data_IF_819083354545
#
_entry.id   IF_819083354545
#
_cell.length_a   1.000
_cell.length_b   1.000
_cell.length_c   1.000
_cell.angle_alpha   90.00
_cell.angle_beta   90.00
_cell.angle_gamma   90.00
#
_symmetry.space_group_name_H-M   'P 1'
#
loop_
_entity.id
_entity.type
_entity.pdbx_description
1 polymer ?
#
# COMPACT_ATOMS: atom_id res chain seq x y z
N UNK A 1 -33.45 -22.36 5.19
CA UNK A 1 -33.30 -21.79 4.01
C UNK A 1 -33.06 -20.37 5.24
N UNK A 2 -31.83 -19.36 4.65
CA UNK A 2 -31.91 -18.40 5.67
C UNK A 2 -32.83 -17.10 4.74
N UNK A 3 -33.68 -17.36 4.70
CA UNK A 3 -34.80 -16.10 4.41
C UNK A 3 -36.09 -15.88 5.09
N UNK A 4 -35.71 -14.60 5.85
CA UNK A 4 -37.16 -13.68 6.53
C UNK A 4 -38.17 -13.52 5.58
N UNK A 5 -39.36 -13.70 6.06
CA UNK A 5 -40.80 -12.77 5.49
C UNK A 5 -41.44 -11.85 6.22
N UNK A 6 -41.64 -10.53 5.71
CA UNK A 6 -42.25 -9.78 6.44
C UNK A 6 -43.53 -9.89 6.07
N UNK A 7 -44.95 -9.50 7.03
CA UNK A 7 -45.78 -9.73 7.08
C UNK A 7 -46.67 -8.54 5.60
N UNK A 8 -46.00 -7.75 5.30
CA UNK A 8 -45.96 -6.87 3.75
C UNK A 8 -45.84 -7.41 2.77
N UNK A 9 -45.17 -8.71 2.85
CA UNK A 9 -44.66 -9.57 1.86
C UNK A 9 -43.37 -9.22 1.73
N UNK A 10 -42.86 -8.50 1.84
CA UNK A 10 -40.97 -8.28 2.01
C UNK A 10 -40.50 -9.43 2.21
N UNK A 11 -39.15 -9.41 1.48
CA UNK A 11 -38.35 -10.73 1.88
C UNK A 11 -36.56 -10.24 2.46
N UNK A 12 -36.41 -10.52 3.41
CA UNK A 12 -34.66 -10.31 3.57
C UNK A 12 -34.26 -11.97 3.80
N UNK A 13 -33.10 -11.76 3.19
CA UNK A 13 -32.38 -13.33 2.74
C UNK A 13 -31.08 -12.82 3.24
N UNK A 14 -30.27 -13.85 4.03
CA UNK A 14 -29.49 -13.72 4.28
C UNK A 14 -27.97 -13.95 3.26
N UNK A 15 -26.94 -13.45 3.28
CA UNK A 15 -26.27 -14.05 1.91
C UNK A 15 -24.72 -14.11 2.52
N UNK A 16 -24.03 -15.28 1.82
CA UNK A 16 -22.78 -15.68 2.35
C UNK A 16 -21.77 -14.83 0.99
N UNK A 17 -20.99 -14.36 1.99
CA UNK A 17 -19.81 -13.47 0.87
C UNK A 17 -18.85 -13.49 2.16
N UNK A 18 -17.95 -14.45 1.24
CA UNK A 18 -16.10 -14.39 2.07
C UNK A 18 -15.18 -14.08 0.68
N UNK A 19 -15.64 -14.53 -0.24
CA UNK A 19 -14.76 -14.21 -1.62
C UNK A 19 -15.24 -13.50 -2.48
N UNK A 20 -14.70 -12.73 -3.53
CA UNK A 20 -15.09 -12.23 -4.83
C UNK A 20 -15.68 -13.12 -5.72
N UNK A 21 -15.57 -14.43 -5.83
CA UNK A 21 -16.15 -15.78 -6.33
C UNK A 21 -17.41 -15.79 -5.77
N UNK A 22 -17.77 -15.87 -4.68
CA UNK A 22 -19.27 -16.09 -4.17
C UNK A 22 -19.98 -14.94 -5.00
N UNK A 23 -19.98 -13.52 -4.56
CA UNK A 23 -20.60 -12.48 -5.77
C UNK A 23 -21.60 -12.88 -6.62
N UNK A 24 -20.37 -13.46 -7.30
CA UNK A 24 -20.62 -14.41 -8.80
C UNK A 24 -22.32 -14.95 -8.99
N UNK A 25 -22.03 -15.64 -7.76
CA UNK A 25 -23.74 -16.72 -7.20
C UNK A 25 -25.04 -15.61 -7.32
N UNK A 26 -24.81 -14.37 -7.46
CA UNK A 26 -26.20 -13.77 -7.37
C UNK A 26 -26.04 -12.23 -8.50
N UNK A 27 -25.32 -12.48 -9.54
CA UNK A 27 -25.24 -11.56 -10.42
C UNK A 27 -26.33 -11.71 -11.44
N UNK A 28 -27.10 -12.62 -11.30
CA UNK A 28 -28.64 -12.40 -12.02
C UNK A 28 -29.57 -12.23 -11.06
N UNK A 29 -29.42 -12.37 -9.90
CA UNK A 29 -30.38 -11.92 -8.70
C UNK A 29 -30.70 -10.30 -9.08
N UNK A 30 -32.16 -10.19 -8.54
CA UNK A 30 -32.64 -8.61 -8.12
C UNK A 30 -32.84 -8.18 -6.91
N UNK A 31 -32.61 -7.24 -6.44
CA UNK A 31 -32.31 -7.00 -4.85
C UNK A 31 -33.00 -5.15 -4.95
N UNK A 32 -33.93 -4.71 -4.30
CA UNK A 32 -34.06 -4.01 -3.91
C UNK A 32 -33.22 -3.01 -2.41
N UNK A 33 -32.73 -3.80 -1.64
CA UNK A 33 -32.21 -3.74 -0.78
C UNK A 33 -30.66 -4.25 -0.84
N UNK A 34 -29.75 -3.94 -0.59
CA UNK A 34 -28.58 -4.65 -0.04
C UNK A 34 -27.86 -3.82 1.19
N UNK A 35 -28.00 -4.91 1.91
CA UNK A 35 -27.20 -4.45 3.36
C UNK A 35 -25.80 -5.49 3.79
N UNK A 36 -24.35 -4.34 3.88
CA UNK A 36 -23.24 -4.73 4.09
C UNK A 36 -22.97 -4.63 5.84
N UNK A 37 -22.56 -5.70 6.11
CA UNK A 37 -22.03 -5.82 7.37
C UNK A 37 -20.57 -6.06 7.59
N UNK A 38 -19.68 -5.16 8.40
CA UNK A 38 -18.32 -5.06 8.65
C UNK A 38 -17.40 -4.80 6.99
N UNK A 39 -17.60 -3.68 6.84
CA UNK A 39 -17.20 -3.05 5.22
C UNK A 39 -15.87 -3.08 5.12
N UNK A 40 -15.10 -2.64 6.00
CA UNK A 40 -13.49 -2.56 6.32
C UNK A 40 -13.07 -4.26 6.12
N UNK A 41 -13.96 -5.32 6.59
CA UNK A 41 -13.05 -6.25 6.64
C UNK A 41 -12.77 -7.12 5.32
N UNK A 42 -13.25 -6.17 4.05
CA UNK A 42 -13.17 -6.46 2.62
C UNK A 42 -11.55 -5.55 1.98
N UNK A 43 -10.55 -6.57 1.54
CA UNK A 43 -9.49 -5.28 1.33
C UNK A 43 -9.90 -4.72 -0.09
N UNK A 44 -10.76 -5.03 -0.90
CA UNK A 44 -11.46 -3.72 -1.79
C UNK A 44 -13.04 -3.96 -2.02
N UNK A 45 -13.24 -3.40 -2.98
CA UNK A 45 -14.57 -2.96 -3.10
C UNK A 45 -15.43 -4.19 -4.48
N UNK A 46 -14.45 -4.48 -4.99
CA UNK A 46 -14.90 -5.20 -6.08
C UNK A 46 -16.13 -6.66 -5.44
N UNK A 47 -16.62 -7.10 -4.50
CA UNK A 47 -17.45 -7.85 -4.57
C UNK A 47 -18.65 -7.23 -3.65
N UNK A 48 -18.25 -5.90 -2.78
CA UNK A 48 -19.23 -5.23 -2.32
C UNK A 48 -20.12 -4.53 -3.96
N UNK A 49 -18.98 -3.99 -5.14
CA UNK A 49 -19.55 -3.03 -6.12
C UNK A 49 -20.12 -4.65 -7.30
N UNK A 50 -20.23 -5.85 -7.29
CA UNK A 50 -20.59 -6.63 -7.48
C UNK A 50 -22.04 -7.00 -6.89
N UNK A 51 -22.35 -6.92 -5.95
CA UNK A 51 -23.86 -7.20 -5.05
C UNK A 51 -24.11 -5.64 -5.44
N UNK A 52 -23.76 -4.34 -5.27
CA UNK A 52 -24.32 -3.30 -6.00
C UNK A 52 -25.40 -3.43 -7.53
N UNK A 53 -24.42 -4.16 -8.47
CA UNK A 53 -25.32 -4.35 -9.79
C UNK A 53 -26.02 -4.99 -9.58
N UNK A 54 -26.70 -5.94 -8.31
CA UNK A 54 -27.38 -6.83 -8.44
C UNK A 54 -28.78 -5.64 -8.14
N UNK A 55 -28.65 -4.27 -7.18
CA UNK A 55 -29.44 -3.98 -7.06
C UNK A 55 -30.39 -3.17 -7.92
N UNK A 56 -31.91 -3.53 -8.21
CA UNK A 56 -32.47 -3.18 -9.36
C UNK A 56 -34.08 -3.11 -8.73
N UNK A 57 -34.80 -1.68 -9.21
CA UNK A 57 -36.22 -1.75 -8.71
C UNK A 57 -36.83 -1.94 -10.02
N UNK A 58 -37.69 -2.87 -10.26
CA UNK A 58 -38.75 -3.14 -11.43
C UNK A 58 -39.89 -2.67 -11.28
N UNK A 59 -40.10 -2.18 -9.35
CA UNK A 59 -41.86 -1.95 -9.55
C UNK A 59 -41.78 -0.75 -8.29
N UNK A 60 -42.17 0.61 -9.17
CA UNK A 60 -42.74 1.80 -8.07
C UNK A 60 -43.27 0.81 -7.05
N UNK A 61 -43.57 1.82 -6.20
CA UNK A 61 -42.81 2.88 -5.00
C UNK A 61 -41.35 2.31 -4.38
N UNK A 62 -40.69 1.28 -4.95
CA UNK A 62 -39.62 0.96 -3.86
C UNK A 62 -38.26 1.21 -4.36
N UNK A 63 -37.30 2.36 -3.74
CA UNK A 63 -36.17 2.38 -4.03
C UNK A 63 -35.14 2.03 -4.34
N UNK A 64 -33.97 1.50 -4.96
CA UNK A 64 -33.28 0.66 -5.14
C UNK A 64 -32.06 1.31 -3.86
N UNK A 65 -31.83 0.36 -2.76
CA UNK A 65 -30.65 1.76 -1.72
C UNK A 65 -29.53 0.52 -0.87
N UNK A 66 -28.29 1.29 -0.58
CA UNK A 66 -27.30 0.49 0.00
C UNK A 66 -27.26 0.87 1.04
N UNK A 67 -26.75 0.09 1.77
CA UNK A 67 -26.72 0.18 3.48
C UNK A 67 -25.05 -0.69 3.99
N UNK A 68 -24.68 -0.35 4.67
CA UNK A 68 -23.20 -0.78 5.11
C UNK A 68 -22.88 -0.22 6.61
N UNK A 69 -22.34 -0.81 7.27
CA UNK A 69 -21.60 -0.83 8.64
C UNK A 69 -20.52 -1.18 8.42
N UNK A 70 -19.66 -0.25 9.06
CA UNK A 70 -18.18 -0.37 9.25
C UNK A 70 -17.40 0.30 10.53
N UNK A 71 -16.25 -0.46 11.12
CA UNK A 71 -15.64 -0.03 12.29
C UNK A 71 -13.98 0.51 11.41
N UNK A 72 -14.09 1.61 12.10
CA UNK A 72 -12.65 2.44 11.96
C UNK A 72 -11.11 1.53 11.55
N UNK A 73 -10.53 0.56 10.93
CA UNK A 73 -9.38 -0.19 10.54
C UNK A 73 -9.97 -1.21 10.04
N UNK A 74 -9.38 -2.60 9.72
CA UNK A 74 -9.09 -3.97 8.97
C UNK A 74 -8.49 -3.19 7.77
N UNK A 75 -8.96 -4.52 6.83
CA UNK A 75 -7.71 -4.46 5.15
C UNK A 75 -8.43 -3.44 4.59
N UNK A 76 -9.51 -3.30 4.52
CA UNK A 76 -10.58 -2.22 4.06
C UNK A 76 -10.52 -0.62 4.21
N UNK A 77 -9.87 -0.54 5.02
CA UNK A 77 -10.22 0.87 6.13
C UNK A 77 -10.02 1.98 4.67
N UNK A 78 -8.56 2.05 4.16
CA UNK A 78 -8.24 2.99 3.45
C UNK A 78 -9.69 3.52 2.35
N UNK A 79 -9.91 2.07 1.82
CA UNK A 79 -10.80 2.53 0.20
C UNK A 79 -12.28 2.56 0.73
N UNK A 80 -12.57 1.99 2.03
CA UNK A 80 -13.86 2.60 2.47
C UNK A 80 -13.83 4.41 3.53
N UNK A 81 -13.08 4.30 3.38
CA UNK A 81 -12.30 5.90 4.25
C UNK A 81 -12.80 6.97 3.18
N UNK A 82 -12.11 6.75 2.15
CA UNK A 82 -11.87 7.59 0.41
C UNK A 82 -12.90 7.24 -0.45
N UNK A 83 -13.78 6.81 0.01
CA UNK A 83 -15.34 6.17 -1.42
C UNK A 83 -16.62 6.86 0.04
N UNK A 84 -16.13 6.91 1.23
CA UNK A 84 -17.80 7.09 1.82
C UNK A 84 -17.16 8.00 2.90
N UNK A 85 -16.22 8.46 3.55
CA UNK A 85 -15.62 9.33 4.74
C UNK A 85 -14.78 10.59 4.75
N UNK A 86 -13.74 10.64 3.79
CA UNK A 86 -13.48 11.67 3.15
C UNK A 86 -14.13 12.64 2.55
N UNK A 87 -14.97 12.44 1.56
CA UNK A 87 -15.55 13.23 0.55
C UNK A 87 -16.27 14.07 0.96
N UNK A 88 -16.99 14.07 2.07
CA UNK A 88 -18.12 15.39 2.72
C UNK A 88 -17.86 15.08 4.29
N UNK A 89 -17.98 16.11 5.31
CA UNK A 89 -18.55 15.93 6.49
C UNK A 89 -19.38 14.75 6.95
N UNK A 90 -19.59 14.52 8.10
CA UNK A 90 -20.35 13.54 8.80
C UNK A 90 -21.46 14.02 8.61
N UNK A 91 -22.78 13.33 8.30
CA UNK A 91 -24.29 13.64 8.22
C UNK A 91 -24.34 14.60 6.75
N UNK A 92 -23.70 14.87 6.26
CA UNK A 92 -24.13 16.10 4.97
C UNK A 92 -24.06 14.66 3.84
N UNK A 93 -24.79 14.83 2.83
CA UNK A 93 -25.11 14.07 1.68
C UNK A 93 -24.02 14.73 0.56
N UNK A 94 -23.65 13.54 -0.57
CA UNK A 94 -22.48 13.96 -1.33
C UNK A 94 -22.87 13.53 -2.66
N UNK A 95 -22.81 13.79 -3.61
CA UNK A 95 -23.65 13.31 -4.90
C UNK A 95 -21.95 12.58 -5.66
N UNK A 96 -21.23 11.56 -5.30
CA UNK A 96 -20.31 10.64 -6.39
C UNK A 96 -20.64 10.77 -7.48
N UNK A 97 -19.79 11.26 -9.05
CA UNK A 97 -20.26 10.89 -10.09
C UNK A 97 -19.23 10.35 -10.49
N UNK A 98 -19.21 9.18 -11.60
CA UNK A 98 -18.35 8.58 -12.04
C UNK A 98 -17.85 9.17 -13.33
N UNK A 99 -16.66 8.90 -13.51
CA UNK A 99 -16.22 10.00 -14.55
C UNK A 99 -15.88 9.62 -15.66
N UNK A 100 -16.30 8.26 -16.07
CA UNK A 100 -16.39 7.51 -17.53
C UNK A 100 -17.99 7.61 -18.30
N UNK A 101 -19.01 7.44 -17.24
CA UNK A 101 -20.24 6.93 -17.61
C UNK A 101 -20.91 8.65 -17.28
N UNK A 102 -20.57 8.92 -16.47
CA UNK A 102 -21.22 10.42 -15.81
C UNK A 102 -22.18 9.78 -14.64
N UNK A 103 -22.31 8.67 -14.03
CA UNK A 103 -23.25 8.26 -13.76
C UNK A 103 -23.36 8.80 -12.05
N UNK A 104 -23.87 9.33 -11.81
CA UNK A 104 -24.46 9.85 -10.21
C UNK A 104 -24.95 9.14 -9.32
N UNK A 105 -24.83 9.11 -7.99
CA UNK A 105 -25.26 8.15 -6.87
C UNK A 105 -24.57 8.93 -5.67
N UNK A 106 -26.15 8.87 -5.21
CA UNK A 106 -25.96 9.95 -3.85
C UNK A 106 -25.45 8.98 -2.34
N UNK A 107 -24.53 9.56 -1.79
CA UNK A 107 -23.71 8.96 -0.31
C UNK A 107 -23.70 10.01 1.13
N UNK A 108 -24.08 9.25 2.15
CA UNK A 108 -24.14 10.02 2.97
C UNK A 108 -23.55 8.68 4.15
N UNK A 109 -22.32 9.86 4.63
CA UNK A 109 -21.50 8.54 6.00
C UNK A 109 -22.46 9.20 7.47
N UNK A 110 -22.91 8.36 8.05
CA UNK A 110 -23.71 8.30 9.02
C UNK A 110 -22.79 7.34 10.47
N UNK A 111 -22.22 8.40 11.60
CA UNK A 111 -20.96 8.18 12.44
C UNK A 111 -22.17 7.70 13.45
N UNK A 112 -21.71 6.77 14.12
CA UNK A 112 -22.68 6.08 15.26
C UNK A 112 -21.45 5.87 16.23
N UNK A 113 -21.59 6.30 17.29
CA UNK A 113 -20.94 6.42 18.37
C UNK A 113 -22.06 5.64 19.40
N UNK A 114 -21.40 5.41 20.24
CA UNK A 114 -21.57 4.75 21.84
C UNK A 114 -22.69 5.16 22.82
N UNK A 115 -21.85 6.57 22.73
CA UNK A 115 -23.02 7.43 23.48
C UNK A 115 -24.53 7.12 22.61
N UNK A 116 -24.63 7.43 21.47
CA UNK A 116 -26.00 7.15 20.64
C UNK A 116 -26.63 6.02 20.87
N UNK A 117 -26.17 4.76 22.01
CA UNK A 117 -26.75 3.69 21.92
C UNK A 117 -26.95 4.27 23.84
N UNK A 118 -28.27 4.98 24.19
CA UNK A 118 -28.87 4.91 25.74
C UNK A 118 -28.77 3.96 25.76
N UNK A 119 -29.56 2.84 25.67
CA UNK A 119 -30.32 2.11 25.94
C UNK A 119 -28.96 0.70 26.74
N UNK A 120 -27.50 0.79 26.02
CA UNK A 120 -26.86 0.17 26.01
C UNK A 120 -25.96 0.52 27.39
N UNK A 121 -25.92 1.96 27.38
CA UNK A 121 -25.21 2.82 28.09
C UNK A 121 -25.76 2.69 29.69
N UNK A 122 -27.76 2.49 29.56
CA UNK A 122 -28.05 2.02 30.92
C UNK A 122 -28.10 1.29 31.49
N UNK A 123 -28.25 -0.25 30.51
CA UNK A 123 -28.12 -1.60 30.95
C UNK A 123 -26.58 -2.25 31.16
N UNK A 124 -25.75 -2.03 30.54
CA UNK A 124 -24.24 -2.39 30.50
C UNK A 124 -23.17 -1.46 30.72
N UNK A 125 -23.16 -0.05 32.04
CA UNK A 125 -22.29 0.74 31.83
C UNK A 125 -20.82 0.62 31.46
N UNK A 126 -20.43 -0.97 32.13
CA UNK A 126 -18.94 -1.59 31.92
C UNK A 126 -18.55 -2.08 30.57
N UNK A 127 -19.60 -1.97 29.62
CA UNK A 127 -19.34 -2.38 28.00
C UNK A 127 -17.86 -2.24 27.90
N UNK A 128 -17.99 -0.86 27.53
CA UNK A 128 -16.65 0.32 27.14
C UNK A 128 -15.26 -0.54 28.19
N UNK A 129 -15.85 -1.17 29.38
CA UNK A 129 -14.30 -1.48 30.18
C UNK A 129 -13.63 -2.77 29.18
N UNK A 130 -14.70 -3.39 29.07
CA UNK A 130 -14.51 -4.87 28.49
C UNK A 130 -13.95 -5.04 26.92
N UNK A 131 -14.57 -3.73 26.16
CA UNK A 131 -13.62 -3.64 24.82
C UNK A 131 -12.56 -2.62 25.22
N UNK A 132 -12.49 -1.93 25.79
CA UNK A 132 -10.97 -1.41 26.15
C UNK A 132 -10.08 -2.30 26.20
N UNK A 133 -10.48 -3.51 27.57
CA UNK A 133 -9.71 -4.57 27.78
C UNK A 133 -9.48 -5.47 26.67
N UNK A 134 -10.27 -5.90 25.75
CA UNK A 134 -10.19 -6.55 24.82
C UNK A 134 -9.18 -6.20 23.52
N UNK A 135 -9.24 -5.14 23.26
CA UNK A 135 -8.55 -4.33 22.36
C UNK A 135 -6.44 -4.67 22.62
N UNK A 136 -6.32 -5.28 23.29
CA UNK A 136 -4.52 -5.74 23.65
C UNK A 136 -3.57 -4.52 23.80
N UNK A 137 -3.97 -3.47 24.45
CA UNK A 137 -3.96 -2.46 24.38
C UNK A 137 -3.02 -1.25 23.16
N UNK A 138 -3.96 -1.91 21.68
CA UNK A 138 -3.54 -0.85 20.44
C UNK A 138 -4.77 0.52 21.18
N UNK A 139 -4.02 1.60 21.60
CA UNK A 139 -4.64 3.07 22.24
C UNK A 139 -5.03 3.43 21.23
N UNK A 140 -4.27 3.10 19.71
CA UNK A 140 -5.16 3.90 18.56
C UNK A 140 -6.61 3.71 18.07
N UNK A 141 -6.22 1.98 17.69
CA UNK A 141 -7.29 1.72 17.38
C UNK A 141 -8.57 1.47 18.36
N UNK A 142 -8.29 1.68 19.96
CA UNK A 142 -9.60 1.81 20.80
C UNK A 142 -9.93 3.70 20.48
N UNK A 143 -9.53 4.26 20.59
CA UNK A 143 -9.47 5.86 19.99
C UNK A 143 -10.37 5.78 18.65
N UNK A 144 -9.73 5.05 18.00
CA UNK A 144 -11.12 5.08 16.56
C UNK A 144 -12.29 4.23 17.18
N UNK A 145 -12.88 2.91 17.19
CA UNK A 145 -13.38 2.97 17.80
C UNK A 145 -14.13 3.40 19.05
N UNK A 146 -13.76 4.16 19.64
CA UNK A 146 -14.57 5.10 20.77
C UNK A 146 -15.11 6.54 20.12
N UNK A 147 -14.52 6.90 19.13
CA UNK A 147 -14.59 8.34 18.86
C UNK A 147 -15.07 8.26 17.39
N UNK A 148 -15.24 7.27 16.73
CA UNK A 148 -14.94 7.25 15.08
C UNK A 148 -14.09 8.14 14.37
N UNK A 149 -13.05 7.77 14.96
CA UNK A 149 -12.17 8.77 14.36
C UNK A 149 -11.45 7.61 13.18
N UNK A 150 -11.83 7.76 11.98
CA UNK A 150 -11.32 7.56 10.76
C UNK A 150 -9.71 7.64 10.50
N UNK A 151 -8.94 9.00 10.83
CA UNK A 151 -7.63 8.92 10.51
C UNK A 151 -6.66 8.14 11.03
N UNK A 152 -6.86 7.13 11.67
CA UNK A 152 -6.04 6.35 12.86
C UNK A 152 -6.15 5.13 11.78
N UNK A 153 -4.98 4.88 11.33
CA UNK A 153 -4.20 3.77 10.38
C UNK A 153 -3.73 2.85 11.59
N UNK A 154 -4.92 1.39 11.53
CA UNK A 154 -4.82 0.60 12.32
C UNK A 154 -5.13 -0.55 11.48
N UNK A 155 -4.49 -1.59 11.77
CA UNK A 155 -4.08 -3.29 10.87
C UNK A 155 -3.30 -3.27 9.95
N UNK A 156 -2.60 -2.37 9.49
CA UNK A 156 -1.35 -2.36 8.52
C UNK A 156 -0.11 -3.08 9.25
N UNK A 157 0.89 -4.42 8.43
CA UNK A 157 1.83 -4.70 8.41
C UNK A 157 2.95 -3.26 9.12
N UNK A 158 2.87 -2.23 8.53
CA UNK A 158 3.55 -1.05 9.32
C UNK A 158 2.92 -0.01 9.97
N UNK A 159 1.69 0.06 9.98
CA UNK A 159 0.86 1.39 10.51
C UNK A 159 1.19 1.70 11.73
N UNK A 160 2.26 1.02 12.96
CA UNK A 160 2.47 1.57 14.63
C UNK A 160 4.32 1.69 14.35
N UNK A 161 4.62 1.32 13.08
CA UNK A 161 6.37 2.20 13.10
C UNK A 161 6.08 2.88 11.81
N UNK A 162 5.24 2.89 11.42
CA UNK A 162 5.23 4.19 9.96
C UNK A 162 4.86 5.78 10.44
N UNK A 163 5.43 6.35 10.46
CA UNK A 163 5.03 7.73 10.76
C UNK A 163 5.28 8.82 9.51
N UNK A 164 4.24 9.35 9.04
CA UNK A 164 4.21 10.05 7.49
C UNK A 164 5.03 11.06 7.88
N UNK A 165 4.71 11.80 8.55
CA UNK A 165 5.79 13.36 9.11
C UNK A 165 6.96 12.95 9.34
N UNK A 166 7.70 12.26 9.64
CA UNK A 166 8.84 11.47 9.61
C UNK A 166 9.73 10.68 8.51
N UNK A 167 9.03 9.26 7.98
CA UNK A 167 9.27 9.11 6.88
C UNK A 167 9.36 9.66 5.49
N UNK A 168 8.26 10.30 5.31
CA UNK A 168 7.70 10.84 4.10
C UNK A 168 8.72 12.22 4.45
N UNK A 169 9.88 12.93 3.39
CA UNK A 169 10.60 14.14 3.34
C UNK A 169 10.28 14.92 2.22
N UNK A 170 10.55 16.01 2.12
CA UNK A 170 10.90 16.50 0.73
C UNK A 170 12.15 16.13 0.09
N UNK A 171 11.94 15.80 -1.23
CA UNK A 171 13.33 15.76 -1.94
C UNK A 171 14.41 16.96 -2.09
N UNK A 172 16.06 16.16 -2.26
CA UNK A 172 17.00 16.91 -1.87
C UNK A 172 17.60 16.27 -3.00
N UNK A 173 18.85 17.30 -3.56
CA UNK A 173 20.07 16.36 -4.08
C UNK A 173 20.58 15.51 -4.08
N UNK A 174 20.71 14.40 -4.20
CA UNK A 174 21.57 13.05 -3.64
C UNK A 174 22.84 13.20 -3.97
N UNK A 175 23.88 13.28 -2.74
CA UNK A 175 24.79 13.62 -2.99
C UNK A 175 25.47 12.68 -4.44
N UNK A 176 26.65 13.27 -4.48
CA UNK A 176 27.34 12.58 -5.61
C UNK A 176 28.54 10.93 -5.55
N UNK A 177 28.47 10.90 -3.99
CA UNK A 177 28.62 9.94 -3.29
C UNK A 177 28.23 8.76 -2.96
N UNK A 178 26.98 9.07 -2.92
CA UNK A 178 25.59 7.94 -2.56
C UNK A 178 25.51 7.14 -3.33
N UNK A 179 25.29 5.93 -2.93
CA UNK A 179 25.10 4.28 -4.12
C UNK A 179 23.81 5.05 -4.91
N UNK A 180 23.46 4.80 -5.97
CA UNK A 180 21.97 4.30 -6.50
C UNK A 180 21.88 3.58 -7.48
N UNK A 181 20.94 3.18 -6.45
CA UNK A 181 20.21 1.93 -7.57
C UNK A 181 18.56 1.61 -7.67
N UNK A 182 18.40 0.33 -8.22
CA UNK A 182 16.71 0.64 -8.57
C UNK A 182 16.41 -1.48 -8.44
N UNK A 183 15.40 -1.56 -7.66
CA UNK A 183 14.58 -2.73 -7.39
C UNK A 183 13.20 -2.48 -8.40
N UNK A 184 12.41 -3.78 -8.58
CA UNK A 184 11.59 -3.70 -9.67
C UNK A 184 10.80 -5.21 -9.19
N UNK A 185 9.33 -4.95 -9.30
CA UNK A 185 8.70 -6.16 -9.27
C UNK A 185 7.73 -6.29 -10.62
N UNK A 186 7.81 -7.34 -11.23
CA UNK A 186 7.00 -7.30 -11.93
C UNK A 186 5.74 -7.56 -12.28
N UNK A 187 4.45 -6.89 -13.39
CA UNK A 187 3.22 -7.06 -13.13
C UNK A 187 2.37 -6.43 -15.12
N UNK A 188 2.00 -7.52 -15.16
CA UNK A 188 1.40 -7.16 -16.46
C UNK A 188 0.07 -6.65 -16.48
N UNK A 189 -0.75 -7.78 -16.00
CA UNK A 189 -2.19 -7.65 -15.26
C UNK A 189 -2.76 -7.03 -14.46
N UNK A 190 -1.68 -7.01 -13.02
CA UNK A 190 -1.00 -6.37 -12.42
C UNK A 190 0.25 -5.30 -12.03
N UNK A 191 -0.42 -4.31 -11.39
CA UNK A 191 0.86 -3.32 -11.73
C UNK A 191 2.28 -3.93 -11.47
N UNK A 192 3.35 -3.19 -12.35
CA UNK A 192 4.52 -3.47 -11.70
C UNK A 192 4.95 -2.20 -10.70
N UNK A 193 5.69 -2.69 -10.24
CA UNK A 193 6.76 -1.42 -9.16
C UNK A 193 8.43 -1.25 -9.82
N UNK A 194 8.75 0.06 -10.10
CA UNK A 194 10.18 0.22 -9.92
C UNK A 194 10.57 1.53 -8.94
N UNK A 195 11.42 0.64 -8.27
CA UNK A 195 11.54 1.96 -7.41
C UNK A 195 13.20 2.75 -7.43
N UNK A 196 13.81 3.73 -7.44
CA UNK A 196 14.76 4.20 -7.32
C UNK A 196 15.42 4.66 -5.80
N UNK A 197 16.35 4.09 -5.19
CA UNK A 197 16.83 4.15 -3.99
C UNK A 197 18.72 4.95 -4.21
N UNK A 198 18.38 6.06 -3.54
CA UNK A 198 20.19 6.32 -3.11
C UNK A 198 20.43 5.81 -1.17
N UNK A 199 21.74 5.52 -1.15
CA UNK A 199 21.57 4.66 -0.10
C UNK A 199 22.77 5.47 0.26
N UNK A 200 22.59 6.24 1.88
CA UNK A 200 23.65 7.26 2.28
C UNK A 200 24.92 6.24 2.42
N UNK A 201 26.49 6.81 2.47
CA UNK A 201 27.49 6.72 2.98
C UNK A 201 27.95 7.03 4.34
N UNK A 202 27.18 8.00 5.14
CA UNK A 202 27.39 8.86 6.49
C UNK A 202 27.78 9.71 6.12
N UNK A 203 27.65 10.85 4.69
CA UNK A 203 28.20 12.17 4.41
C UNK A 203 26.72 13.11 4.65
N UNK A 204 27.14 14.17 4.97
CA UNK A 204 26.29 15.26 5.13
C UNK A 204 25.12 15.32 4.39
N UNK A 205 23.81 15.41 3.90
CA UNK A 205 23.34 15.80 3.06
C UNK A 205 22.88 17.25 2.95
N UNK A 206 22.81 17.74 1.63
CA UNK A 206 22.15 18.76 1.54
C UNK A 206 20.97 19.27 2.24
N UNK A 207 20.36 18.40 2.59
CA UNK A 207 18.50 18.85 3.46
C UNK A 207 19.84 19.42 4.77
N UNK A 208 20.96 19.72 4.86
CA UNK A 208 21.52 20.05 6.88
C UNK A 208 21.67 18.51 7.47
N UNK A 209 21.55 17.66 7.35
CA UNK A 209 21.52 15.99 8.32
C UNK A 209 22.28 15.26 7.74
N UNK A 210 22.81 15.17 8.48
CA UNK A 210 23.42 13.35 8.79
C UNK A 210 22.72 12.73 8.58
N UNK A 211 23.15 11.26 7.92
CA UNK A 211 22.53 10.31 8.03
C UNK A 211 23.43 8.52 7.88
N UNK A 212 22.86 7.80 9.07
CA UNK A 212 23.86 6.76 9.34
C UNK A 212 24.00 6.15 8.24
N UNK A 213 25.06 5.33 7.67
CA UNK A 213 25.27 4.82 6.77
C UNK A 213 24.77 3.39 6.29
N UNK A 214 24.36 3.64 5.17
CA UNK A 214 22.63 2.10 4.64
C UNK A 214 21.82 2.60 4.87
N UNK A 215 21.39 3.80 5.95
CA UNK A 215 20.43 4.71 5.04
C UNK A 215 19.72 4.27 4.23
N UNK A 216 18.25 4.07 3.99
CA UNK A 216 17.93 4.07 2.08
C UNK A 216 16.93 5.12 2.24
N UNK A 217 17.02 5.71 1.02
CA UNK A 217 16.23 6.57 0.32
C UNK A 217 15.51 6.59 -0.83
N UNK A 218 13.99 6.19 -1.00
CA UNK A 218 13.16 6.26 -2.03
C UNK A 218 13.26 7.27 -2.67
N UNK A 219 13.98 7.98 -3.60
CA UNK A 219 13.95 8.90 -4.44
C UNK A 219 12.96 9.16 -4.93
N UNK A 220 12.50 8.41 -6.47
CA UNK A 220 11.94 8.52 -6.90
C UNK A 220 11.12 7.11 -7.46
N UNK A 221 10.43 6.88 -8.27
CA UNK A 221 9.44 5.70 -8.54
C UNK A 221 8.85 5.65 -9.74
N UNK A 222 8.53 4.24 -10.54
CA UNK A 222 7.48 4.22 -11.14
C UNK A 222 6.61 3.24 -11.36
N UNK A 223 5.03 3.51 -10.80
CA UNK A 223 4.32 2.40 -10.11
C UNK A 223 3.05 2.23 -11.71
N UNK A 224 3.33 1.10 -12.54
CA UNK A 224 2.57 0.79 -13.62
C UNK A 224 1.28 0.43 -13.30
N UNK A 225 0.12 1.35 -12.72
CA UNK A 225 -1.23 0.89 -12.27
C UNK A 225 -1.70 2.29 -13.40
N UNK A 226 -2.96 1.37 -13.21
CA UNK A 226 -4.15 1.90 -13.99
C UNK A 226 -5.03 2.81 -13.43
N UNK A 227 -6.04 3.58 -13.93
CA UNK A 227 -6.80 4.08 -12.78
C UNK A 227 -7.96 3.17 -11.97
N UNK A 228 -7.68 1.84 -11.89
CA UNK A 228 -8.50 1.22 -10.74
C UNK A 228 -7.12 0.99 -10.18
N UNK A 229 -6.99 0.72 -8.56
CA UNK A 229 -5.74 0.32 -8.14
C UNK A 229 -5.58 -0.84 -8.16
N UNK A 230 -4.76 -1.78 -8.09
CA UNK A 230 -4.19 -3.11 -8.22
C UNK A 230 -4.22 -3.44 -9.74
N UNK A 231 -4.18 -2.76 -10.14
CA UNK A 231 -4.49 -3.08 -11.75
C UNK A 231 -3.63 -2.79 -13.11
N UNK A 232 -3.09 -3.52 -13.14
CA UNK A 232 -1.72 -2.88 -14.24
C UNK A 232 -2.21 -2.47 -15.76
N UNK A 233 -1.01 -1.78 -15.87
CA UNK A 233 -1.01 -1.00 -17.47
C UNK A 233 -1.04 -2.10 -19.01
N UNK A 234 -0.90 -3.36 -18.36
CA UNK A 234 -0.21 -4.57 -19.74
C UNK A 234 0.79 -3.56 -20.56
N UNK A 235 2.19 -3.12 -19.66
CA UNK A 235 3.03 -2.87 -21.00
C UNK A 235 4.46 -3.99 -20.69
N UNK A 236 4.97 -4.24 -21.99
CA UNK A 236 5.50 -5.40 -22.26
C UNK A 236 7.18 -5.10 -21.64
N UNK A 237 7.96 -5.81 -21.40
CA UNK A 237 8.97 -6.11 -20.41
C UNK A 237 10.09 -4.43 -21.49
N UNK A 238 10.10 -5.14 -22.60
CA UNK A 238 10.74 -4.07 -23.41
C UNK A 238 10.73 -2.59 -23.28
N UNK A 239 9.10 -2.28 -23.26
CA UNK A 239 9.11 -0.83 -23.37
C UNK A 239 9.15 -0.30 -21.74
N UNK A 240 9.29 -1.36 -20.73
CA UNK A 240 9.26 -0.81 -19.24
C UNK A 240 11.01 -1.00 -19.40
N UNK A 241 12.00 -1.53 -19.84
CA UNK A 241 13.05 -1.13 -19.93
C UNK A 241 13.34 0.55 -20.77
N UNK A 242 12.92 0.38 -21.55
CA UNK A 242 12.78 1.70 -22.50
C UNK A 242 12.51 2.98 -21.66
N UNK A 243 11.09 2.73 -20.92
CA UNK A 243 11.09 3.87 -19.90
C UNK A 243 11.39 4.02 -18.64
N UNK A 244 12.07 2.98 -18.26
CA UNK A 244 13.22 3.16 -17.06
C UNK A 244 14.55 4.08 -17.90
N UNK A 245 14.76 4.16 -18.52
CA UNK A 245 16.15 4.28 -19.42
C UNK A 245 15.84 6.08 -19.65
N UNK A 246 14.74 6.41 -19.99
CA UNK A 246 14.36 7.94 -20.14
C UNK A 246 14.18 8.37 -19.05
N UNK A 247 13.66 7.86 -17.92
CA UNK A 247 13.21 8.40 -16.61
C UNK A 247 15.23 8.54 -15.87
N UNK A 248 15.57 7.36 -16.20
CA UNK A 248 16.94 7.84 -15.56
C UNK A 248 17.57 9.10 -16.17
N UNK A 249 17.73 9.26 -17.31
CA UNK A 249 18.30 9.91 -17.94
C UNK A 249 17.56 11.68 -17.92
N UNK A 250 16.41 11.76 -17.70
CA UNK A 250 15.06 12.87 -18.08
C UNK A 250 14.62 13.39 -16.46
N UNK A 251 14.56 12.63 -15.06
CA UNK A 251 13.86 12.66 -13.90
C UNK A 251 15.45 13.41 -13.43
N UNK A 252 14.71 14.88 -12.82
CA UNK A 252 16.11 15.77 -12.01
C UNK A 252 16.99 14.65 -11.36
N UNK A 253 16.41 14.37 -10.06
CA UNK A 253 16.87 13.57 -8.86
C UNK A 253 17.91 12.27 -9.25
N UNK A 254 17.35 11.57 -10.89
CA UNK A 254 18.23 10.94 -11.33
C UNK A 254 19.44 11.08 -12.42
N UNK A 255 19.07 12.24 -13.03
CA UNK A 255 20.11 12.91 -14.02
C UNK A 255 21.78 13.46 -12.87
N UNK A 256 22.56 12.75 -13.82
CA UNK A 256 23.79 12.64 -14.01
C UNK A 256 24.26 11.48 -12.54
N UNK A 257 23.77 10.90 -12.21
CA UNK A 257 24.19 9.44 -11.20
C UNK A 257 23.63 8.47 -12.29
N UNK A 258 24.83 7.75 -11.98
CA UNK A 258 24.72 6.09 -12.28
C UNK A 258 24.14 5.52 -11.64
N UNK A 259 22.92 5.12 -12.06
CA UNK A 259 22.02 3.97 -11.34
C UNK A 259 22.77 2.53 -11.72
N UNK A 260 23.04 1.69 -10.97
CA UNK A 260 23.33 0.66 -10.74
C UNK A 260 22.48 -0.38 -11.10
N UNK A 261 22.29 -1.67 -11.67
CA UNK A 261 21.13 -2.82 -11.50
C UNK A 261 21.03 -2.92 -10.16
N UNK A 262 20.00 -3.27 -9.76
CA UNK A 262 19.70 -3.91 -8.08
C UNK A 262 18.33 -4.98 -8.02
N UNK A 263 18.21 -5.46 -7.24
CA UNK A 263 17.30 -6.86 -6.84
C UNK A 263 15.63 -7.03 -7.74
N UNK A 264 15.49 -7.43 -8.50
CA UNK A 264 14.28 -7.63 -9.12
C UNK A 264 13.92 -9.29 -8.73
N UNK A 265 12.11 -9.31 -8.72
CA UNK A 265 11.96 -10.57 -8.93
C UNK A 265 11.82 -11.42 -10.01
N UNK A 266 12.71 -13.07 -8.99
CA UNK A 266 12.95 -13.74 -9.48
C UNK A 266 12.49 -14.76 -10.37
N UNK A 267 11.05 -14.40 -10.71
CA UNK A 267 10.27 -14.74 -12.06
C UNK A 267 10.46 -14.42 -13.17
N UNK A 268 10.74 -13.03 -13.56
CA UNK A 268 11.45 -12.94 -14.59
C UNK A 268 12.68 -13.10 -15.04
N UNK A 269 13.46 -13.93 -14.61
CA UNK A 269 14.71 -14.66 -15.08
C UNK A 269 14.15 -16.25 -15.60
N UNK A 270 13.28 -16.38 -15.47
CA UNK A 270 12.17 -17.79 -15.76
C UNK A 270 12.18 -17.59 -17.43
N UNK A 271 12.64 -18.61 -18.00
CA UNK A 271 12.36 -18.68 -19.36
C UNK A 271 11.25 -20.05 -19.99
N UNK A 272 10.44 -18.85 -20.41
CA UNK A 272 9.23 -19.82 -20.62
C UNK A 272 9.39 -19.91 -22.72
N UNK A 273 10.36 -19.43 -23.32
CA UNK A 273 10.93 -19.70 -24.68
C UNK A 273 12.41 -19.82 -25.16
N UNK A 274 13.05 -19.94 -23.71
CA UNK A 274 14.40 -19.85 -23.96
C UNK A 274 14.76 -18.52 -23.72
N UNK A 275 13.98 -17.03 -23.88
CA UNK A 275 14.27 -16.54 -23.44
C UNK A 275 13.44 -15.27 -22.39
N UNK A 276 14.18 -15.09 -21.58
CA UNK A 276 13.61 -14.98 -19.65
C UNK A 276 12.87 -13.20 -20.51
N UNK A 277 12.62 -12.38 -19.13
CA UNK A 277 11.87 -11.48 -19.06
C UNK A 277 12.93 -10.41 -18.80
N UNK A 278 13.92 -10.76 -18.21
CA UNK A 278 15.18 -9.82 -18.18
C UNK A 278 16.06 -10.22 -18.98
N UNK A 279 15.97 -11.06 -19.79
CA UNK A 279 16.84 -11.43 -21.25
C UNK A 279 16.22 -10.11 -22.41
N UNK A 280 14.94 -9.86 -22.11
CA UNK A 280 14.10 -8.67 -23.12
C UNK A 280 14.84 -7.88 -22.85
N UNK A 281 14.32 -7.26 -21.40
CA UNK A 281 14.85 -6.13 -21.06
C UNK A 281 16.31 -5.69 -20.97
N UNK A 282 17.34 -6.80 -20.91
CA UNK A 282 19.05 -6.21 -20.91
C UNK A 282 19.04 -6.09 -22.52
N UNK A 283 18.16 -6.84 -23.46
CA UNK A 283 18.64 -6.17 -25.02
C UNK A 283 18.20 -5.16 -25.08
N UNK A 284 17.44 -4.20 -24.29
CA UNK A 284 16.89 -2.97 -23.93
C UNK A 284 18.14 -2.41 -23.16
N UNK A 285 19.10 -2.75 -22.57
CA UNK A 285 20.03 -1.83 -21.89
C UNK A 285 19.60 -1.75 -20.00
N UNK A 286 18.50 -2.42 -19.82
CA UNK A 286 18.08 -2.51 -18.31
C UNK A 286 18.35 -4.29 -17.79
N UNK A 287 19.75 -4.05 -17.20
CA UNK A 287 19.80 -5.31 -15.83
C UNK A 287 19.13 -5.51 -14.84
N UNK A 288 18.97 -6.60 -14.35
CA UNK A 288 18.96 -6.61 -12.98
C UNK A 288 19.33 -8.02 -11.92
N UNK A 289 19.81 -7.48 -10.82
CA UNK A 289 19.96 -9.29 -9.87
C UNK A 289 18.81 -9.60 -9.69
N UNK A 290 19.00 -11.29 -9.42
CA UNK A 290 18.01 -12.34 -8.60
C UNK A 290 17.96 -11.45 -7.06
N UNK A 291 16.31 -11.33 -6.80
CA UNK A 291 16.23 -10.71 -5.42
C UNK A 291 16.45 -12.46 -4.70
N UNK A 292 16.04 -11.95 -3.32
CA UNK A 292 16.60 -13.07 -2.07
C UNK A 292 15.15 -14.55 -2.14
N UNK A 293 15.25 -15.28 -2.50
CA UNK A 293 13.79 -16.38 -2.32
C UNK A 293 14.19 -17.47 -1.81
N UNK A 294 15.04 -17.27 -0.35
CA UNK A 294 15.42 -18.48 0.40
C UNK A 294 14.27 -18.58 1.35
N UNK A 295 13.73 -19.29 1.92
CA UNK A 295 12.69 -19.97 2.97
C UNK A 295 12.52 -18.65 3.89
N UNK A 296 11.70 -18.33 3.92
CA UNK A 296 11.41 -17.34 5.36
C UNK A 296 12.03 -15.70 4.48
N UNK A 297 12.67 -15.51 3.58
CA UNK A 297 13.45 -14.38 2.76
C UNK A 297 11.87 -13.09 2.89
N UNK A 298 10.97 -13.78 2.51
CA UNK A 298 9.85 -12.60 2.63
C UNK A 298 9.43 -12.36 3.64
N UNK A 299 9.18 -13.10 4.61
CA UNK A 299 9.15 -12.28 6.13
C UNK A 299 10.28 -11.95 6.84
N UNK A 300 11.16 -12.48 6.62
CA UNK A 300 12.54 -11.73 7.09
C UNK A 300 12.83 -10.17 6.40
N UNK A 301 12.05 -9.89 5.14
CA UNK A 301 12.26 -8.84 4.10
C UNK A 301 11.29 -7.98 4.75
N UNK A 302 10.45 -8.23 5.53
CA UNK A 302 9.10 -7.72 5.93
C UNK A 302 9.64 -7.10 7.25
N UNK A 303 10.24 -7.93 8.43
CA UNK A 303 11.00 -7.42 9.76
C UNK A 303 11.81 -6.46 9.30
N UNK A 304 12.52 -6.84 8.57
CA UNK A 304 14.20 -5.62 8.14
C UNK A 304 13.23 -4.21 7.89
N UNK A 305 12.15 -4.56 6.95
CA UNK A 305 11.87 -3.34 6.78
C UNK A 305 11.04 -2.32 8.00
N UNK A 306 9.84 -3.15 8.84
CA UNK A 306 9.47 -2.58 9.66
C UNK A 306 10.50 -1.98 11.03
N UNK A 307 11.39 -3.05 10.92
CA UNK A 307 12.49 -2.10 11.59
C UNK A 307 13.08 -1.40 11.49
N UNK A 308 13.93 -1.05 9.96
CA UNK A 308 14.20 0.42 9.16
C UNK A 308 13.16 1.60 10.10
N UNK A 309 12.11 1.03 9.51
CA UNK A 309 11.13 2.33 9.60
C UNK A 309 10.92 2.49 11.25
N UNK A 310 11.32 1.97 12.28
CA UNK A 310 11.68 2.09 13.87
C UNK A 310 12.56 2.72 13.84
N UNK A 311 13.69 2.37 13.29
CA UNK A 311 14.77 3.38 13.53
C UNK A 311 14.74 4.66 13.04
N UNK A 312 13.83 5.11 11.97
CA UNK A 312 13.67 6.19 11.14
C UNK A 312 12.94 7.55 12.51
N UNK A 313 12.31 6.85 13.23
CA UNK A 313 11.57 7.61 14.46
C UNK A 313 12.75 7.81 15.74
N UNK A 314 14.34 7.02 15.88
CA UNK A 314 14.75 7.89 16.64
C UNK A 314 15.27 9.26 16.50
N UNK A 315 15.64 9.72 17.62
CA UNK A 315 16.34 10.99 17.82
C UNK A 315 17.40 11.33 18.93
N UNK A 316 18.78 11.34 18.51
CA UNK A 316 19.50 11.31 17.12
C UNK A 316 18.90 10.32 16.36
N UNK A 317 19.31 10.07 14.87
CA UNK A 317 19.40 8.48 14.34
C UNK A 317 20.35 7.92 14.59
N UNK A 318 20.76 6.79 14.70
CA UNK A 318 21.92 6.36 15.01
C UNK A 318 22.21 4.70 14.44
N UNK A 319 21.00 4.43 13.72
CA UNK A 319 20.70 3.11 12.66
C UNK A 319 20.58 3.63 11.47
N UNK A 320 20.76 2.35 10.70
CA UNK A 320 20.62 2.59 8.96
C UNK A 320 19.17 2.34 9.13
N UNK A 321 18.48 3.25 8.36
CA UNK A 321 16.49 3.83 8.75
C UNK A 321 16.15 3.79 7.02
N UNK A 322 14.57 4.00 6.72
CA UNK A 322 14.03 3.83 5.47
C UNK A 322 13.32 5.39 5.91
N UNK A 323 13.52 6.76 4.78
CA UNK A 323 12.81 7.31 4.30
C UNK A 323 12.23 7.35 2.77
N UNK A 324 11.40 8.38 2.55
CA UNK A 324 10.92 8.06 1.10
C UNK A 324 10.32 9.34 0.76
N UNK A 325 10.88 9.76 0.01
CA UNK A 325 10.70 11.20 -1.03
C UNK A 325 8.93 11.56 -1.18
N UNK A 326 8.31 12.61 -1.05
CA UNK A 326 6.79 12.80 -1.00
C UNK A 326 6.26 12.81 -2.38
N UNK A 327 7.15 12.46 -3.17
CA UNK A 327 6.81 12.71 -4.78
C UNK A 327 6.68 11.48 -5.21
N UNK A 328 7.61 10.07 -4.38
CA UNK A 328 6.60 8.69 -4.33
C UNK A 328 5.07 8.61 -3.55
N UNK A 329 4.42 8.78 -4.39
CA UNK A 329 2.59 8.81 -4.35
C UNK A 329 2.26 7.57 -4.32
N UNK A 330 2.86 6.72 -4.34
CA UNK A 330 2.14 5.02 -4.71
C UNK A 330 2.98 4.28 -3.85
N UNK A 331 4.01 4.47 -3.28
CA UNK A 331 4.87 4.04 -2.29
C UNK A 331 3.81 4.56 -1.28
N UNK A 332 3.55 5.45 -0.70
CA UNK A 332 3.28 5.97 0.61
C UNK A 332 1.91 5.48 0.90
N UNK A 333 1.24 5.36 -0.75
CA UNK A 333 -0.59 5.29 -0.32
C UNK A 333 -0.34 3.50 -0.31
N UNK A 334 0.03 3.08 -0.29
CA UNK A 334 0.49 0.84 -0.64
C UNK A 334 0.78 0.85 0.24
N UNK A 335 2.50 1.35 0.85
CA UNK A 335 3.34 0.60 1.55
C UNK A 335 3.16 0.60 3.37
N UNK A 336 2.56 1.63 3.79
CA UNK A 336 2.11 1.64 5.30
C UNK A 336 1.02 1.32 5.82
N UNK A 337 0.20 0.63 4.49
CA UNK A 337 -1.15 -0.03 4.67
C UNK A 337 -0.96 -1.27 4.36
N UNK A 338 -0.61 -1.86 3.56
CA UNK A 338 -0.55 -3.01 3.11
C UNK A 338 -1.26 -4.24 4.39
N UNK A 339 -2.17 -5.05 4.16
CA UNK A 339 -2.62 -5.85 5.17
C UNK A 339 -1.89 -7.27 5.67
N UNK A 340 -1.77 -7.69 6.40
CA UNK A 340 -1.66 -8.89 7.14
C UNK A 340 -1.96 -10.00 6.39
N UNK A 341 -1.69 -11.52 6.31
CA UNK A 341 -2.11 -12.45 5.55
C UNK A 341 -2.85 -12.96 6.82
N UNK A 342 -3.93 -13.11 6.62
CA UNK A 342 -5.37 -13.76 7.94
C UNK A 342 -4.45 -14.92 8.38
N UNK A 343 -4.00 -15.88 8.02
CA UNK A 343 -3.56 -17.11 8.35
C UNK A 343 -2.01 -17.53 8.81
N UNK A 344 -1.22 -16.03 8.29
CA UNK A 344 0.02 -16.25 8.87
C UNK A 344 0.14 -14.18 9.11
N UNK A 345 0.30 -13.86 10.49
CA UNK A 345 0.28 -12.11 10.41
C UNK A 345 1.70 -12.08 10.31
N UNK A 346 2.68 -12.84 10.09
CA UNK A 346 3.89 -12.06 10.27
C UNK A 346 4.14 -12.15 8.34
N UNK A 347 3.45 -11.99 7.66
CA UNK A 347 3.56 -12.36 6.11
C UNK A 347 2.23 -10.80 5.56
N UNK A 348 2.44 -10.46 4.33
CA UNK A 348 1.66 -9.91 3.78
C UNK A 348 0.28 -10.21 2.93
N UNK A 349 -0.64 -9.98 3.03
CA UNK A 349 -1.89 -10.95 2.53
C UNK A 349 -1.54 -10.40 0.80
N UNK A 350 -0.85 -11.30 0.19
CA UNK A 350 -0.21 -11.44 -1.29
C UNK A 350 -1.47 -11.00 -2.56
N UNK A 351 -2.90 -10.84 -2.25
CA UNK A 351 -3.66 -10.33 -2.77
C UNK A 351 -3.96 -9.39 -2.76
N UNK A 352 -3.16 -8.24 -1.59
CA UNK A 352 -3.69 -6.74 -1.53
C UNK A 352 -2.32 -6.42 -2.60
N UNK A 353 -2.31 -4.79 -3.14
CA UNK A 353 -1.52 -4.01 -3.57
C UNK A 353 -0.33 -4.21 -3.12
N UNK A 354 0.45 -4.95 -3.03
CA UNK A 354 1.99 -5.19 -2.65
C UNK A 354 2.93 -4.94 -3.59
N UNK A 355 3.23 -4.74 -4.44
CA UNK A 355 3.73 -4.62 -5.23
C UNK A 355 5.05 -3.47 -5.44
N UNK A 356 4.80 -2.57 -4.94
CA UNK A 356 5.93 -1.63 -4.04
C UNK A 356 6.15 -2.21 -2.84
N UNK A 357 5.63 -3.00 -2.24
CA UNK A 357 5.90 -3.04 -0.64
C UNK A 357 7.05 -4.37 -0.97
N UNK A 358 6.82 -5.24 -2.20
CA UNK A 358 7.74 -6.36 -2.84
C UNK A 358 8.88 -6.15 -3.30
N UNK A 359 9.07 -5.40 -3.93
CA UNK A 359 9.84 -4.30 -4.86
C UNK A 359 11.05 -3.89 -3.52
N UNK A 360 10.09 -2.90 -2.52
CA UNK A 360 11.13 -2.41 -1.45
C UNK A 360 11.62 -3.79 -0.88
N UNK A 361 11.08 -4.36 -0.84
CA UNK A 361 11.65 -5.82 0.45
C UNK A 361 12.63 -6.59 -0.47
N UNK A 362 12.59 -6.34 -1.95
CA UNK A 362 13.84 -7.21 -2.62
C UNK A 362 15.17 -6.11 -2.27
N UNK A 363 14.66 -4.60 -2.12
CA UNK A 363 16.05 -4.32 -1.93
C UNK A 363 16.71 -3.91 -0.54
N UNK A 364 15.40 -3.99 0.44
CA UNK A 364 15.97 -3.85 1.70
C UNK A 364 17.29 -4.62 2.28
N UNK A 365 16.96 -6.27 1.53
CA UNK A 365 17.07 -7.77 1.96
C UNK A 365 19.27 -6.92 1.15
N UNK A 366 19.28 -6.23 0.71
CA UNK A 366 20.50 -6.39 0.28
C UNK A 366 21.56 -5.80 0.96
N UNK A 367 22.51 -6.19 1.35
CA UNK A 367 23.92 -5.43 1.96
C UNK A 367 24.30 -4.15 1.81
N UNK A 368 24.19 -3.39 2.92
CA UNK A 368 25.12 -2.01 2.73
C UNK A 368 26.33 -1.87 1.56
N UNK A 369 26.26 -0.88 0.20
CA UNK A 369 27.23 -1.34 -0.44
C UNK A 369 28.32 -0.32 -0.12
N UNK A 370 29.77 -0.63 -0.51
CA UNK A 370 30.82 -0.35 -0.51
C UNK A 370 30.89 1.40 -0.83
N UNK A 371 31.50 2.04 0.01
CA UNK A 371 31.85 3.58 -0.54
C UNK A 371 32.96 3.35 -1.43
N UNK A 372 33.18 4.50 -2.66
CA UNK A 372 34.11 4.48 -3.49
C UNK A 372 35.40 4.72 -2.69
N UNK A 373 36.31 3.95 -2.38
CA UNK A 373 37.22 4.98 -1.87
C UNK A 373 38.29 5.48 -3.21
N UNK A 374 38.36 7.19 -1.60
CA UNK A 374 39.13 7.57 -2.90
C UNK A 374 41.00 7.30 -2.60
N UNK A 375 40.96 7.24 -4.27
CA UNK A 375 42.42 6.27 -4.62
C UNK A 375 43.57 7.51 -3.66
N UNK A 376 44.16 7.07 -2.91
CA UNK A 376 45.19 7.97 -2.55
C UNK A 376 46.09 7.82 -3.83
N UNK A 377 46.71 9.28 -4.36
CA UNK A 377 47.63 9.09 -5.05
C UNK A 377 49.04 9.31 -4.48
N UNK A 378 49.59 7.86 -5.15
CA UNK A 378 50.91 7.64 -4.70
C UNK A 378 51.74 8.96 -4.32
N UNK A 379 51.84 9.12 -2.62
CA UNK A 379 52.93 10.38 -2.56
C UNK A 379 54.27 10.74 -3.51
N UNK A 380 54.34 11.36 -4.37
CA UNK A 380 55.70 10.95 -5.23
C UNK A 380 56.75 11.46 -4.15
N UNK A 381 57.34 10.35 -4.38
CA UNK A 381 58.99 10.67 -3.79
C UNK A 381 59.75 11.71 -4.17
N UNK A 382 59.93 12.87 -3.84
CA UNK A 382 60.71 13.99 -4.42
C UNK A 382 62.00 13.15 -4.44
N UNK A 383 62.77 12.44 -5.18
CA UNK A 383 64.22 12.64 -4.85
C UNK A 383 64.63 13.66 -4.90
N UNK A 384 65.41 13.74 -3.88
CA UNK A 384 66.10 15.07 -4.04
C UNK A 384 67.79 14.60 -4.97
N UNK A 385 68.16 14.90 -5.67
CA UNK A 385 69.59 14.70 -6.15
C UNK A 385 70.84 15.87 -5.59
#
# INVERSE_FOLDING_TARGET
KRTWFFKNGARLKMRYLDRDEDAEKYQGHSYTWVAFEELTNWPDPTPVDKMRATMRSGASPVPASFRATANPGGVGHNWVKSRYIDPSPPMVPFVYVEEETGAAVDRVFIPSLLEDNAALMENDPNYWNRVAVSAGGNKALLKAWRYGLWDIVAGGMFDDVFERKRHVIKPFEIPESWYVDRSFDWGESKPFSVGWWAESDGTEAPNGRTYPRGTLFRIYEWYGCGKKPNTGIRLGSRDIAKGIIEREGEVPVLRGHTVHKGPADTSIFDAEDGVSLADKMKAEGVEWERADKRPGSRKTGWSTLRERLANGKAKPLELPSLFVFDTCIDWVRTVPVLPRDKRDTDDVDSKSEDHAGDETRYRIMVPPKPVPQEIEEPMGYSGGY
#
